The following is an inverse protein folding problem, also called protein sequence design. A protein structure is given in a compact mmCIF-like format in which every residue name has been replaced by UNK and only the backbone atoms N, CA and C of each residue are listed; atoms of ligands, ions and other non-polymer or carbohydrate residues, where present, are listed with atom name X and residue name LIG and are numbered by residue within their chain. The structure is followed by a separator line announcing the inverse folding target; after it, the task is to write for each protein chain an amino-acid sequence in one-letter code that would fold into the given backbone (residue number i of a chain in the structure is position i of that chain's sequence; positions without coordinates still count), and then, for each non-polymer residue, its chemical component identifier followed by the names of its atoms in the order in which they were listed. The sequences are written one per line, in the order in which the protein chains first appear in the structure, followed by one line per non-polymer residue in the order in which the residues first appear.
data_IF_931534739874
#
_entry.id   IF_931534739874
#
_cell.length_a   1.000
_cell.length_b   1.000
_cell.length_c   1.000
_cell.angle_alpha   90.00
_cell.angle_beta   90.00
_cell.angle_gamma   90.00
#
_symmetry.space_group_name_H-M   'P 1'
#
loop_
_entity.id
_entity.type
_entity.pdbx_description
1 polymer ?
#
# COMPACT_ATOMS: atom_id res chain seq x y z
N UNK A 1 11.57 17.70 -102.01
CA UNK A 1 11.31 17.76 -100.89
C UNK A 1 10.02 17.67 -99.79
N UNK A 2 9.14 17.14 -100.17
CA UNK A 2 7.50 16.65 -99.70
C UNK A 2 7.78 15.37 -99.04
N UNK A 3 8.32 14.22 -100.11
CA UNK A 3 8.54 12.80 -99.43
C UNK A 3 9.99 12.23 -98.60
N UNK A 4 10.95 13.10 -98.46
CA UNK A 4 11.79 12.93 -97.43
C UNK A 4 11.29 13.00 -95.76
N UNK A 5 10.52 14.26 -95.75
CA UNK A 5 9.91 14.88 -94.70
C UNK A 5 9.09 13.80 -93.87
N UNK A 6 8.43 12.84 -94.60
CA UNK A 6 7.61 12.01 -94.25
C UNK A 6 8.22 11.15 -93.75
N UNK A 7 9.49 10.16 -94.64
CA UNK A 7 10.20 8.93 -93.95
C UNK A 7 10.69 9.47 -92.75
N UNK A 8 11.76 10.62 -92.30
CA UNK A 8 12.13 11.14 -91.53
C UNK A 8 10.87 11.48 -90.24
N UNK A 9 9.52 11.67 -90.26
CA UNK A 9 8.81 11.86 -89.32
C UNK A 9 8.32 10.15 -88.94
N UNK A 10 8.26 9.48 -89.76
CA UNK A 10 8.12 8.19 -89.33
C UNK A 10 9.29 7.63 -88.93
N UNK A 11 10.44 7.58 -88.73
CA UNK A 11 10.89 7.06 -88.28
C UNK A 11 11.55 7.54 -86.87
N UNK A 12 11.44 8.88 -87.00
CA UNK A 12 11.50 9.45 -85.56
C UNK A 12 10.43 9.05 -84.50
N UNK A 13 8.85 8.70 -85.21
CA UNK A 13 7.82 8.54 -84.20
C UNK A 13 8.10 6.39 -84.31
N UNK A 14 8.72 5.91 -84.69
CA UNK A 14 9.23 5.07 -84.57
C UNK A 14 9.89 4.65 -83.16
N UNK A 15 11.18 5.43 -83.56
CA UNK A 15 12.19 5.71 -82.73
C UNK A 15 11.97 6.40 -80.98
N UNK A 16 10.79 7.05 -80.86
CA UNK A 16 10.18 7.93 -79.76
C UNK A 16 9.23 6.40 -79.44
N UNK A 17 8.93 5.68 -80.23
CA UNK A 17 8.20 4.56 -79.66
C UNK A 17 8.61 3.61 -78.76
N UNK A 18 9.47 3.01 -79.40
CA UNK A 18 10.45 1.77 -79.14
C UNK A 18 11.70 2.61 -77.99
N UNK A 19 11.88 4.45 -77.70
CA UNK A 19 12.69 4.52 -76.35
C UNK A 19 11.50 4.62 -75.22
N UNK A 20 10.47 4.97 -75.78
CA UNK A 20 8.99 4.83 -74.57
C UNK A 20 8.81 3.41 -73.94
N UNK A 21 8.53 2.58 -74.52
CA UNK A 21 8.13 1.19 -74.20
C UNK A 21 9.41 0.12 -73.81
N UNK A 22 11.00 0.65 -73.81
CA UNK A 22 11.91 0.99 -73.02
C UNK A 22 11.92 1.27 -71.94
N UNK A 23 11.75 2.14 -71.83
CA UNK A 23 11.58 3.62 -70.57
C UNK A 23 10.27 3.07 -69.68
N UNK A 24 9.22 3.11 -70.27
CA UNK A 24 8.09 2.27 -69.49
C UNK A 24 8.28 0.86 -69.24
N UNK A 25 9.52 -0.17 -69.26
CA UNK A 25 9.12 -1.43 -69.20
C UNK A 25 10.47 -1.26 -67.88
N UNK A 26 11.59 -0.18 -67.82
CA UNK A 26 12.21 0.20 -66.27
C UNK A 26 12.01 0.66 -65.48
N UNK A 27 10.89 1.25 -66.09
CA UNK A 27 9.87 1.95 -64.83
C UNK A 27 8.99 0.87 -64.39
N UNK A 28 8.33 0.00 -64.67
CA UNK A 28 7.39 -1.34 -64.06
C UNK A 28 8.36 -2.29 -63.33
N UNK A 29 9.64 -2.45 -63.87
CA UNK A 29 10.76 -3.18 -63.59
C UNK A 29 11.29 -2.90 -62.12
N UNK A 30 11.20 -1.17 -61.91
CA UNK A 30 11.66 -0.75 -61.05
C UNK A 30 10.75 -0.48 -59.87
N UNK A 31 9.32 -0.55 -60.22
CA UNK A 31 8.19 -0.37 -59.45
C UNK A 31 8.08 -1.95 -59.09
N UNK A 32 7.82 -3.28 -59.53
CA UNK A 32 8.18 -4.43 -59.10
C UNK A 32 9.55 -4.32 -57.87
N UNK A 33 10.72 -4.18 -58.09
CA UNK A 33 11.26 -4.39 -57.18
C UNK A 33 11.35 -3.50 -56.24
N UNK A 34 10.48 -2.19 -55.93
CA UNK A 34 10.02 -1.52 -54.97
C UNK A 34 9.00 -2.05 -54.27
N UNK A 35 7.91 -2.70 -54.75
CA UNK A 35 6.96 -3.31 -54.24
C UNK A 35 7.32 -4.52 -53.38
N UNK A 36 8.81 -5.43 -53.88
CA UNK A 36 9.00 -6.03 -53.00
C UNK A 36 10.20 -5.42 -52.02
N UNK A 37 10.31 -4.72 -51.81
CA UNK A 37 11.61 -3.76 -50.82
C UNK A 37 10.54 -3.90 -50.03
N UNK A 38 9.26 -3.24 -50.33
CA UNK A 38 8.33 -2.62 -49.34
C UNK A 38 7.94 -3.45 -48.43
N UNK A 39 7.17 -4.64 -48.91
CA UNK A 39 6.35 -5.95 -48.70
C UNK A 39 7.32 -6.76 -48.14
N UNK A 40 8.69 -6.82 -48.17
CA UNK A 40 9.67 -7.43 -47.28
C UNK A 40 10.17 -6.63 -45.95
N UNK A 41 9.90 -5.43 -45.68
CA UNK A 41 10.37 -4.67 -45.21
C UNK A 41 8.83 -4.51 -44.19
N UNK A 42 7.55 -4.78 -45.14
CA UNK A 42 6.54 -4.60 -44.07
C UNK A 42 6.16 -6.09 -43.03
N UNK A 43 7.06 -7.25 -43.96
CA UNK A 43 7.01 -8.92 -42.71
C UNK A 43 7.62 -8.45 -42.02
N UNK A 44 9.07 -8.31 -42.03
CA UNK A 44 10.11 -8.00 -40.79
C UNK A 44 9.80 -6.69 -40.05
N UNK A 45 8.79 -5.82 -40.29
CA UNK A 45 8.25 -4.85 -38.97
C UNK A 45 7.01 -5.80 -38.17
N UNK A 46 6.26 -6.54 -39.21
CA UNK A 46 5.58 -7.37 -39.10
C UNK A 46 5.87 -8.79 -37.68
N UNK A 47 6.97 -9.07 -38.18
CA UNK A 47 7.68 -10.29 -36.92
C UNK A 47 8.32 -9.70 -36.36
N UNK A 48 8.74 -8.38 -36.37
CA UNK A 48 9.19 -7.30 -34.79
C UNK A 48 8.18 -7.36 -33.66
N UNK A 49 7.23 -6.67 -34.89
CA UNK A 49 5.80 -6.76 -33.62
C UNK A 49 5.56 -7.64 -33.22
N UNK A 50 5.23 -8.71 -33.75
CA UNK A 50 5.00 -10.61 -33.06
C UNK A 50 5.72 -10.77 -32.01
N UNK A 51 7.23 -10.17 -32.22
CA UNK A 51 8.25 -10.86 -31.02
C UNK A 51 8.01 -9.57 -29.35
N UNK A 52 8.02 -8.45 -30.64
CA UNK A 52 7.78 -7.45 -28.88
C UNK A 52 6.34 -8.03 -28.13
N UNK A 53 5.57 -8.34 -28.97
CA UNK A 53 4.07 -8.83 -28.37
C UNK A 53 4.32 -10.16 -27.44
N UNK A 54 5.24 -10.95 -27.86
CA UNK A 54 5.40 -12.45 -27.34
C UNK A 54 6.06 -11.83 -26.09
N UNK A 55 7.51 -11.33 -26.42
CA UNK A 55 7.90 -10.62 -25.38
C UNK A 55 7.18 -10.18 -24.22
N UNK A 56 6.23 -8.97 -24.42
CA UNK A 56 5.48 -8.21 -23.78
C UNK A 56 4.50 -9.23 -23.39
N UNK A 57 3.76 -10.48 -23.66
CA UNK A 57 3.14 -11.21 -22.81
C UNK A 57 3.43 -12.34 -21.99
N UNK A 58 4.93 -12.66 -22.16
CA UNK A 58 6.32 -13.57 -21.53
C UNK A 58 6.23 -12.40 -19.88
N UNK A 59 6.42 -10.97 -20.05
CA UNK A 59 7.21 -10.35 -19.04
C UNK A 59 6.03 -10.34 -18.60
N UNK A 60 4.88 -9.97 -18.64
CA UNK A 60 3.65 -10.02 -18.10
C UNK A 60 3.19 -11.06 -17.51
N UNK A 61 3.48 -12.37 -17.77
CA UNK A 61 3.15 -13.56 -16.72
C UNK A 61 4.08 -13.61 -16.12
N UNK A 62 5.19 -13.73 -16.49
CA UNK A 62 6.21 -13.50 -15.42
C UNK A 62 5.95 -12.40 -14.32
N UNK A 63 5.69 -11.14 -14.04
CA UNK A 63 5.48 -10.30 -13.19
C UNK A 63 4.08 -10.76 -12.57
N UNK A 64 3.08 -11.20 -13.35
CA UNK A 64 1.96 -11.95 -12.45
C UNK A 64 2.41 -13.04 -11.77
N UNK A 65 3.07 -13.97 -12.80
CA UNK A 65 3.82 -14.88 -11.24
C UNK A 65 4.79 -14.57 -10.12
N UNK A 66 5.40 -13.51 -10.05
CA UNK A 66 6.14 -13.03 -9.22
C UNK A 66 5.27 -12.21 -7.99
N UNK A 67 4.08 -11.22 -8.74
CA UNK A 67 3.31 -10.60 -8.08
C UNK A 67 2.42 -12.07 -6.84
N UNK A 68 2.08 -12.97 -7.67
CA UNK A 68 1.38 -13.91 -7.05
C UNK A 68 2.27 -14.60 -5.74
N UNK A 69 3.41 -15.06 -6.43
CA UNK A 69 4.39 -15.76 -5.03
C UNK A 69 4.96 -14.18 -4.06
N UNK A 70 5.40 -13.70 -4.21
CA UNK A 70 5.01 -12.22 -3.48
C UNK A 70 3.72 -12.27 -2.17
N UNK A 71 2.46 -12.46 -2.82
CA UNK A 71 1.13 -12.12 -2.08
C UNK A 71 1.17 -13.58 -1.23
N UNK A 72 1.79 -14.71 -2.00
CA UNK A 72 1.42 -16.29 -1.18
C UNK A 72 2.79 -15.66 0.19
N UNK A 73 3.93 -15.75 0.19
CA UNK A 73 4.65 -15.19 0.55
C UNK A 73 4.10 -14.43 2.03
N UNK A 74 3.61 -13.25 1.51
CA UNK A 74 3.29 -11.95 2.53
C UNK A 74 2.10 -12.72 3.50
N UNK A 75 1.20 -13.81 3.12
CA UNK A 75 0.49 -14.14 3.61
C UNK A 75 0.88 -14.96 4.49
N UNK A 76 2.07 -16.09 4.34
CA UNK A 76 2.59 -17.31 4.83
C UNK A 76 2.61 -16.44 6.31
N UNK A 77 3.64 -15.19 6.48
CA UNK A 77 4.23 -14.50 6.73
C UNK A 77 3.42 -14.23 7.81
N UNK A 78 2.47 -13.28 7.87
CA UNK A 78 1.35 -12.74 8.62
C UNK A 78 0.51 -14.24 9.45
N UNK A 79 0.34 -15.37 8.64
CA UNK A 79 -0.47 -16.04 9.01
C UNK A 79 0.68 -17.30 10.74
N UNK A 80 1.90 -16.74 10.03
CA UNK A 80 2.94 -16.59 11.53
C UNK A 80 2.68 -16.17 12.19
N UNK A 81 2.52 -15.02 11.71
CA UNK A 81 3.02 -13.90 13.04
C UNK A 81 1.67 -14.02 14.02
N UNK A 82 0.43 -14.46 12.92
CA UNK A 82 -0.92 -14.37 13.89
C UNK A 82 -0.92 -15.80 15.03
N UNK A 83 -0.16 -17.25 14.36
CA UNK A 83 0.06 -18.39 15.57
C UNK A 83 1.24 -17.87 16.40
N UNK A 84 1.79 -17.07 16.09
CA UNK A 84 2.98 -16.79 17.58
C UNK A 84 2.42 -15.80 18.23
N UNK A 85 1.47 -15.03 18.15
CA UNK A 85 0.58 -14.14 19.08
C UNK A 85 -0.13 -15.04 19.47
N UNK A 86 -1.14 -16.20 19.17
CA UNK A 86 -1.72 -16.74 19.95
C UNK A 86 -1.27 -17.88 20.71
N UNK A 87 0.02 -18.25 20.60
CA UNK A 87 0.48 -19.42 21.21
C UNK A 87 1.68 -18.80 22.49
N UNK A 88 1.60 -17.85 22.24
CA UNK A 88 2.22 -16.46 23.48
C UNK A 88 1.35 -15.93 24.23
N UNK A 89 1.67 -16.53 25.49
CA UNK A 89 0.49 -16.79 26.69
C UNK A 89 0.56 -15.52 27.49
N UNK A 90 2.19 -15.10 27.29
CA UNK A 90 2.27 -13.52 27.80
C UNK A 90 1.71 -12.65 27.56
N UNK A 91 1.65 -12.28 25.70
CA UNK A 91 0.77 -11.19 24.97
C UNK A 91 -0.55 -11.61 24.72
N UNK A 92 -0.99 -12.69 25.13
CA UNK A 92 -2.24 -12.75 25.59
C UNK A 92 -2.67 -12.12 26.77
N UNK A 93 -2.48 -12.32 27.71
CA UNK A 93 -2.68 -12.00 29.26
C UNK A 93 -2.25 -10.49 29.34
N UNK A 94 -0.93 -10.10 28.33
CA UNK A 94 -1.29 -8.26 28.59
C UNK A 94 -1.99 -7.91 27.89
N UNK A 95 -2.55 -8.25 26.51
CA UNK A 95 -3.61 -8.30 25.76
C UNK A 95 -4.93 -8.06 26.37
N UNK A 96 -5.10 -9.08 26.98
CA UNK A 96 -6.54 -8.82 27.67
C UNK A 96 -6.35 -8.16 29.38
N UNK A 97 -5.71 -7.70 29.72
CA UNK A 97 -5.39 -6.84 30.67
C UNK A 97 -5.47 -5.40 30.24
N UNK A 98 -4.60 -5.72 29.18
CA UNK A 98 -5.04 -3.62 28.60
C UNK A 98 -6.17 -3.34 28.43
N UNK A 99 -7.56 -4.17 28.27
CA UNK A 99 -8.52 -3.82 28.07
C UNK A 99 -9.19 -3.86 29.62
N UNK A 100 -8.97 -4.73 30.29
CA UNK A 100 -9.64 -5.22 31.58
C UNK A 100 -9.16 -4.39 32.72
N UNK A 101 -7.81 -3.59 32.40
CA UNK A 101 -7.78 -2.40 33.44
C UNK A 101 -8.88 -1.10 33.48
N UNK A 102 -8.51 -0.47 31.75
CA UNK A 102 -9.80 0.11 31.93
C UNK A 102 -11.46 -0.03 31.74
N UNK A 103 -12.06 -0.58 31.90
CA UNK A 103 -13.20 -1.35 31.78
C UNK A 103 -13.48 -1.38 33.46
N UNK A 104 -12.74 -2.51 34.53
CA UNK A 104 -12.61 -2.30 36.09
C UNK A 104 -12.91 -1.05 35.96
N UNK A 105 -11.80 -0.24 35.83
CA UNK A 105 -11.76 1.28 36.61
C UNK A 105 -13.27 2.19 35.98
N UNK A 106 -13.77 1.98 34.88
CA UNK A 106 -15.40 2.69 34.67
C UNK A 106 -16.08 1.55 35.24
N UNK A 107 -15.98 0.51 35.74
CA UNK A 107 -16.84 0.19 36.27
C UNK A 107 -17.42 0.30 37.82
N UNK A 108 -15.84 0.50 37.97
CA UNK A 108 -15.67 0.89 39.55
C UNK A 108 -16.43 2.50 39.66
N UNK A 109 -15.96 3.40 38.45
CA UNK A 109 -16.53 4.50 38.17
C UNK A 109 -18.13 4.66 38.64
N UNK A 110 -18.80 3.68 37.81
CA UNK A 110 -20.22 3.48 37.68
C UNK A 110 -21.03 3.20 39.03
N UNK A 111 -20.19 2.35 39.78
CA UNK A 111 -20.32 2.12 41.09
C UNK A 111 -20.21 3.46 42.29
N UNK A 112 -19.01 3.79 41.78
CA UNK A 112 -18.68 5.34 42.82
C UNK A 112 -20.14 6.34 42.36
N UNK A 113 -20.31 6.66 41.10
CA UNK A 113 -21.31 7.28 40.65
C UNK A 113 -23.02 7.01 41.39
N UNK A 114 -23.29 5.83 41.37
CA UNK A 114 -24.12 5.41 42.45
C UNK A 114 -24.26 5.74 43.84
N UNK A 115 -23.02 5.49 44.49
CA UNK A 115 -22.41 5.83 45.63
C UNK A 115 -21.51 6.52 45.75
N UNK A 116 -21.27 7.73 46.22
CA UNK A 116 -20.32 9.20 46.02
C UNK A 116 -19.99 8.79 47.26
N UNK A 117 -18.37 8.52 47.48
CA UNK A 117 -17.55 8.35 48.38
C UNK A 117 -16.25 8.71 48.25
N UNK A 118 -16.23 9.32 49.28
CA UNK A 118 -14.48 10.07 49.73
C UNK A 118 -13.72 9.62 50.56
N UNK A 119 -12.78 9.48 50.65
CA UNK A 119 -11.69 9.38 51.59
C UNK A 119 -11.85 10.15 52.81
N UNK A 120 -11.66 10.28 53.99
CA UNK A 120 -11.51 10.92 54.98
C UNK A 120 -10.18 11.35 55.53
N UNK A 121 -9.47 10.71 54.97
CA UNK A 121 -7.80 10.69 55.43
C UNK A 121 -7.72 9.42 56.85
N UNK A 122 -8.60 8.89 57.40
CA UNK A 122 -8.19 7.75 58.14
C UNK A 122 -8.66 6.68 57.28
N UNK A 123 -8.28 6.79 56.04
CA UNK A 123 -8.78 5.21 55.18
C UNK A 123 -10.38 5.27 55.08
N UNK A 124 -11.27 5.72 55.86
CA UNK A 124 -13.10 5.44 55.76
C UNK A 124 -13.48 6.38 54.87
N UNK A 125 -14.24 5.21 54.07
CA UNK A 125 -14.83 5.98 52.86
C UNK A 125 -16.28 6.85 53.35
N UNK A 126 -16.34 8.19 53.72
CA UNK A 126 -17.67 8.75 53.95
C UNK A 126 -18.49 8.66 52.62
N UNK A 127 -19.80 8.75 52.58
CA UNK A 127 -20.97 9.06 51.31
C UNK A 127 -20.71 10.95 51.81
N UNK A 128 -20.97 11.60 50.07
CA UNK A 128 -21.32 12.53 50.12
C UNK A 128 -23.05 12.96 50.41
N UNK A 129 -23.42 13.98 51.10
CA UNK A 129 -24.52 14.52 51.91
C UNK A 129 -25.55 14.40 50.21
N UNK A 130 -26.96 14.56 50.88
CA UNK A 130 -27.58 14.51 49.56
C UNK A 130 -27.45 15.16 47.93
N UNK A 131 -27.56 16.79 48.82
CA UNK A 131 -27.24 17.32 48.19
C UNK A 131 -25.79 18.05 47.61
N UNK A 132 -25.02 17.57 47.56
CA UNK A 132 -23.64 17.28 47.66
C UNK A 132 -23.25 16.54 46.47
N UNK A 133 -23.76 15.18 46.63
CA UNK A 133 -23.45 14.06 46.18
C UNK A 133 -23.88 14.24 44.44
N UNK A 134 -25.12 15.06 44.26
CA UNK A 134 -25.70 15.68 42.92
C UNK A 134 -24.95 16.52 42.36
N UNK A 135 -24.70 17.52 42.53
CA UNK A 135 -23.47 18.02 42.00
C UNK A 135 -22.30 17.26 41.83
N UNK A 136 -21.30 16.66 42.56
CA UNK A 136 -20.61 15.67 42.41
C UNK A 136 -20.55 14.94 41.04
N UNK A 137 -21.58 14.16 41.63
CA UNK A 137 -21.91 13.19 39.74
C UNK A 137 -21.48 14.08 38.84
N UNK A 138 -22.76 14.94 38.56
CA UNK A 138 -22.62 16.17 37.22
C UNK A 138 -20.93 16.38 37.22
N UNK A 139 -20.34 16.98 38.01
CA UNK A 139 -18.92 16.95 37.64
C UNK A 139 -18.26 16.26 37.42
N UNK A 140 -18.10 14.85 37.97
CA UNK A 140 -17.70 13.72 37.43
C UNK A 140 -17.80 13.20 36.19
N UNK A 141 -18.72 13.75 35.65
CA UNK A 141 -19.87 12.98 34.30
C UNK A 141 -18.93 14.28 33.39
N UNK A 142 -19.06 15.50 33.39
CA UNK A 142 -18.34 16.22 33.00
C UNK A 142 -16.99 16.10 32.66
N UNK A 143 -16.27 16.07 33.31
CA UNK A 143 -14.50 15.92 34.05
C UNK A 143 -14.27 14.61 32.72
N UNK A 144 -14.97 12.92 32.51
CA UNK A 144 -14.80 11.94 32.39
C UNK A 144 -15.07 12.37 30.86
N UNK A 145 -15.93 12.92 30.06
CA UNK A 145 -16.51 13.58 29.32
C UNK A 145 -15.43 13.88 28.28
N UNK A 146 -15.35 15.30 28.80
CA UNK A 146 -13.58 15.70 28.62
C UNK A 146 -12.46 15.24 28.08
N UNK A 147 -11.94 14.26 29.21
CA UNK A 147 -11.11 13.26 29.28
C UNK A 147 -11.31 12.84 27.65
N UNK A 148 -12.05 12.03 27.20
CA UNK A 148 -12.73 11.20 26.16
C UNK A 148 -12.71 11.98 24.90
N UNK A 149 -12.66 13.53 24.75
CA UNK A 149 -13.26 14.17 23.82
C UNK A 149 -11.80 14.33 23.50
N UNK A 150 -10.71 14.69 24.51
CA UNK A 150 -9.07 14.87 24.34
C UNK A 150 -8.70 13.85 23.49
N UNK A 151 -9.06 12.47 24.90
CA UNK A 151 -8.31 11.21 23.81
C UNK A 151 -8.92 11.02 22.04
N UNK A 152 -10.01 11.04 22.14
CA UNK A 152 -10.58 10.93 20.26
C UNK A 152 -9.77 12.15 19.89
N UNK A 153 -9.71 13.57 20.13
CA UNK A 153 -8.79 14.02 19.34
C UNK A 153 -7.46 13.79 18.92
N UNK A 154 -6.50 13.61 20.16
CA UNK A 154 -5.50 12.66 19.85
C UNK A 154 -5.15 11.68 19.56
N UNK A 155 -6.04 10.75 19.37
CA UNK A 155 -6.26 9.26 18.30
C UNK A 155 -6.26 9.63 17.04
N UNK A 156 -7.49 10.83 16.86
CA UNK A 156 -8.32 10.99 15.68
C UNK A 156 -6.60 12.03 14.71
N UNK A 157 -5.58 12.77 15.15
CA UNK A 157 -4.59 13.37 15.20
C UNK A 157 -3.39 12.13 14.63
N UNK A 158 -3.37 11.29 15.37
CA UNK A 158 -2.60 10.42 15.63
C UNK A 158 -2.48 9.19 14.08
N UNK A 159 -3.72 9.21 13.81
CA UNK A 159 -4.20 8.11 12.89
C UNK A 159 -4.18 8.99 11.61
N UNK A 160 -4.63 10.20 11.01
CA UNK A 160 -4.17 11.27 10.31
C UNK A 160 -2.83 11.34 10.26
N UNK A 161 -1.92 11.58 11.55
CA UNK A 161 -0.40 11.46 10.82
C UNK A 161 0.35 10.35 10.36
N UNK A 162 -0.15 8.92 10.86
CA UNK A 162 -0.06 7.46 10.46
C UNK A 162 -0.16 7.31 9.13
N UNK A 163 -1.73 7.81 8.82
CA UNK A 163 -2.04 8.10 6.96
C UNK A 163 -1.21 8.82 6.23
N UNK A 164 -0.57 10.10 7.00
CA UNK A 164 -0.11 10.64 5.99
C UNK A 164 1.28 10.07 5.94
N UNK A 165 1.97 9.27 6.77
CA UNK A 165 2.95 8.57 6.91
C UNK A 165 3.41 7.22 6.28
N UNK A 166 2.00 6.70 5.92
CA UNK A 166 2.03 5.43 5.38
C UNK A 166 2.64 4.87 4.03
N UNK A 167 4.13 4.90 4.52
CA UNK A 167 5.29 4.12 3.67
C UNK A 167 5.42 2.82 3.91
N UNK A 168 6.22 2.24 2.66
CA UNK A 168 6.59 1.34 3.17
C UNK A 168 7.17 0.65 4.28
N UNK A 169 8.49 1.59 4.48
CA UNK A 169 8.97 1.43 6.05
C UNK A 169 8.06 1.49 6.63
N UNK A 170 7.54 2.30 6.98
CA UNK A 170 6.64 2.35 8.69
C UNK A 170 5.64 1.03 8.65
N UNK A 171 5.42 0.15 7.53
CA UNK A 171 4.78 -1.05 7.18
C UNK A 171 5.53 -1.94 7.92
N UNK A 172 6.57 -1.87 7.12
CA UNK A 172 7.43 -3.38 7.32
C UNK A 172 8.26 -2.68 8.99
N UNK A 173 8.57 -2.15 9.52
CA UNK A 173 8.76 -1.59 10.86
C UNK A 173 7.50 -1.90 12.21
N UNK A 174 6.27 -1.50 11.43
CA UNK A 174 4.78 -2.48 12.38
C UNK A 174 5.07 -3.60 12.35
N UNK A 175 4.94 -4.34 11.29
CA UNK A 175 5.30 -5.58 11.43
C UNK A 175 6.40 -6.92 11.77
N UNK A 176 7.39 -6.15 11.36
CA UNK A 176 8.82 -6.44 12.49
C UNK A 176 8.76 -5.96 13.92
N UNK A 177 7.97 -4.88 14.35
CA UNK A 177 7.85 -4.85 15.97
C UNK A 177 6.92 -5.36 16.63
N UNK A 178 5.75 -5.88 15.60
CA UNK A 178 5.52 -6.71 16.10
C UNK A 178 5.55 -8.45 15.73
N UNK A 179 5.77 -8.79 15.06
CA UNK A 179 6.55 -9.83 14.92
C UNK A 179 7.95 -10.02 16.11
N UNK A 180 8.32 -9.64 16.80
CA UNK A 180 9.44 -9.55 17.68
C UNK A 180 9.10 -9.69 18.84
N UNK A 181 8.02 -8.58 19.15
CA UNK A 181 7.25 -9.08 20.71
C UNK A 181 6.16 -10.39 20.68
N UNK A 182 5.92 -10.85 19.60
CA UNK A 182 4.82 -11.82 19.45
C UNK A 182 5.97 -13.02 19.95
N UNK A 183 7.25 -12.98 19.25
CA UNK A 183 7.78 -14.36 19.24
C UNK A 183 9.31 -14.42 20.93
N UNK A 184 9.48 -13.41 21.04
CA UNK A 184 10.43 -12.79 22.34
C UNK A 184 9.67 -12.20 23.27
N UNK A 185 8.12 -11.98 22.98
CA UNK A 185 7.34 -11.53 24.32
C UNK A 185 7.45 -12.35 26.08
N UNK A 186 8.00 -13.44 25.62
CA UNK A 186 8.34 -14.00 27.01
C UNK A 186 9.50 -13.67 27.38
N UNK A 187 10.48 -13.66 26.84
CA UNK A 187 11.92 -13.48 27.31
C UNK A 187 11.73 -11.66 27.77
N UNK A 188 11.18 -10.91 27.07
CA UNK A 188 11.15 -9.62 27.12
C UNK A 188 10.47 -9.53 28.38
N UNK A 189 9.35 -10.14 29.14
CA UNK A 189 8.72 -9.65 30.30
C UNK A 189 9.00 -10.30 31.46
N UNK A 190 10.21 -11.58 30.91
CA UNK A 190 11.42 -11.68 31.85
C UNK A 190 12.60 -10.56 32.41
N UNK A 191 13.09 -10.10 31.79
CA UNK A 191 13.57 -8.66 31.76
C UNK A 191 13.19 -7.28 32.15
N UNK A 192 12.01 -6.92 31.64
CA UNK A 192 11.03 -6.22 31.71
C UNK A 192 9.64 -6.24 32.37
N UNK A 193 9.35 -6.14 33.30
CA UNK A 193 7.81 -6.14 33.63
C UNK A 193 7.02 -4.86 33.11
N UNK A 194 6.52 -5.08 31.87
CA UNK A 194 5.88 -4.28 31.30
C UNK A 194 5.18 -5.08 30.21
N UNK A 195 3.80 -3.97 30.07
CA UNK A 195 3.30 -4.88 29.33
C UNK A 195 3.23 -4.33 27.59
N UNK A 196 3.26 -5.64 26.70
CA UNK A 196 3.94 -6.19 25.54
C UNK A 196 2.70 -4.89 25.02
N UNK A 197 1.89 -4.59 24.78
CA UNK A 197 1.18 -3.77 24.16
C UNK A 197 1.22 -2.14 24.12
N UNK A 198 1.59 -1.88 25.36
CA UNK A 198 2.16 -0.79 25.55
C UNK A 198 3.74 -0.11 25.35
N UNK A 199 4.43 -1.31 25.33
CA UNK A 199 5.67 -1.69 25.00
C UNK A 199 5.97 -1.11 23.18
N UNK A 200 4.86 -1.91 22.46
CA UNK A 200 4.74 -1.75 21.10
C UNK A 200 4.67 -1.09 20.64
N UNK A 201 3.32 0.03 21.14
CA UNK A 201 2.95 1.16 20.89
C UNK A 201 3.81 2.27 21.09
N UNK A 202 4.71 2.16 22.49
CA UNK A 202 5.53 3.02 22.67
C UNK A 202 6.13 2.98 21.75
N UNK A 203 7.32 2.12 21.46
CA UNK A 203 8.17 1.99 20.22
C UNK A 203 8.03 2.67 18.97
N UNK A 204 6.41 2.02 18.56
CA UNK A 204 5.81 2.50 17.22
C UNK A 204 5.65 4.17 17.50
N UNK A 205 5.35 4.23 18.34
CA UNK A 205 5.17 6.17 18.48
C UNK A 205 6.62 7.16 18.78
N UNK A 206 7.77 6.44 19.12
CA UNK A 206 9.45 6.36 19.67
C UNK A 206 9.25 6.88 17.65
N UNK A 207 9.58 6.15 17.00
CA UNK A 207 10.26 6.02 15.84
C UNK A 207 9.38 6.94 14.76
N UNK A 208 8.27 7.10 14.88
CA UNK A 208 7.40 8.30 14.30
C UNK A 208 7.60 9.54 14.32
N UNK A 209 7.79 9.60 16.02
CA UNK A 209 8.42 11.39 16.53
C UNK A 209 9.47 11.49 15.90
N UNK A 210 10.90 10.47 16.22
CA UNK A 210 12.10 10.30 15.28
C UNK A 210 12.04 11.11 14.51
N UNK A 211 11.71 10.09 13.31
CA UNK A 211 11.37 10.51 12.01
C UNK A 211 10.97 11.95 11.11
N UNK A 212 9.78 12.78 12.72
CA UNK A 212 9.42 13.77 12.36
C UNK A 212 10.03 15.39 12.83
N UNK A 213 11.29 14.67 13.41
CA UNK A 213 12.56 15.83 13.79
C UNK A 213 13.16 15.95 12.88
N UNK A 214 13.67 14.89 11.32
CA UNK A 214 14.33 15.05 10.27
C UNK A 214 13.77 15.62 9.48
#
# INVERSE_FOLDING_TARGET
MRDQNSKLQIQVNKSSVEAVDDAQKKQKEAEKKMEQAEAKARNEKKRAEMEIRKTKKEVKARTEKMRDAEYFWGIGYITVILFAIIQNGAFQHDFIDFFRIPFTWYVRFCEWLVYPTYDNGFNQKIAYTGGEAWVIRILAIVAIIFILAIMIVMIVEAIKRYKKRWNEISQMFLIGSLSGIAVLGDVIRGYLPVNLILLFVFVNMGINWIHDTK
#
